data_IF_762972744914
#
_entry.id   IF_762972744914
#
_cell.length_a   1.000
_cell.length_b   1.000
_cell.length_c   1.000
_cell.angle_alpha   90.00
_cell.angle_beta   90.00
_cell.angle_gamma   90.00
#
_symmetry.space_group_name_H-M   'P 1'
#
loop_
_entity.id
_entity.type
_entity.pdbx_description
1 polymer ?
#
# COMPACT_ATOMS: atom_id res chain seq x y z
N UNK A 1 -15.03 2.96 -4.03
CA UNK A 1 -15.94 1.22 -4.32
C UNK A 1 -15.04 -0.25 -5.17
N UNK A 2 -13.99 -0.19 -5.02
CA UNK A 2 -13.61 -1.20 -6.02
C UNK A 2 -14.75 -2.14 -6.19
N UNK A 3 -15.06 -2.14 -7.47
CA UNK A 3 -16.31 -3.54 -7.88
C UNK A 3 -15.50 -4.96 -8.37
N UNK A 4 -15.43 -6.15 -7.44
CA UNK A 4 -14.93 -7.36 -7.69
C UNK A 4 -15.23 -7.45 -9.15
N UNK A 5 -16.17 -6.85 -10.15
CA UNK A 5 -15.96 -7.44 -11.25
C UNK A 5 -15.14 -6.64 -12.28
N UNK A 6 -14.34 -5.37 -11.79
CA UNK A 6 -13.06 -5.46 -12.51
C UNK A 6 -11.88 -5.96 -12.47
N UNK A 7 -11.20 -5.73 -13.63
CA UNK A 7 -10.23 -6.75 -14.16
C UNK A 7 -8.88 -6.18 -13.23
N UNK A 8 -8.33 -7.18 -12.38
CA UNK A 8 -6.95 -6.61 -11.12
C UNK A 8 -6.17 -5.51 -11.88
N UNK A 9 -5.76 -5.71 -12.72
CA UNK A 9 -4.77 -4.96 -13.53
C UNK A 9 -5.03 -3.60 -13.95
N UNK A 10 -6.56 -3.21 -14.56
CA UNK A 10 -6.72 -2.24 -14.01
C UNK A 10 -7.26 -1.25 -12.59
N UNK A 11 -7.20 -2.09 -12.01
CA UNK A 11 -7.36 -1.99 -10.24
C UNK A 11 -5.36 -1.20 -10.41
N UNK A 12 -5.23 -1.89 -10.35
CA UNK A 12 -3.44 -2.00 -9.84
C UNK A 12 -3.21 -1.02 -11.11
N UNK A 13 -3.24 -0.68 -12.32
CA UNK A 13 -3.06 0.93 -12.92
C UNK A 13 -3.52 1.61 -12.22
N UNK A 14 -4.93 1.92 -11.81
CA UNK A 14 -5.53 3.18 -11.11
C UNK A 14 -5.04 3.36 -10.14
N UNK A 15 -4.22 2.37 -9.46
CA UNK A 15 -3.89 2.49 -7.89
C UNK A 15 -2.44 2.82 -7.67
N UNK A 16 -1.91 2.08 -8.80
CA UNK A 16 0.08 2.79 -8.20
C UNK A 16 0.78 3.59 -9.45
N UNK A 17 -0.18 3.35 -10.36
CA UNK A 17 0.46 4.48 -11.60
C UNK A 17 -0.89 5.81 -11.52
N UNK A 18 -1.30 6.15 -10.74
CA UNK A 18 -1.97 7.01 -10.22
C UNK A 18 -2.49 8.25 -9.23
N UNK A 19 -2.89 6.66 -7.93
CA UNK A 19 -3.67 7.74 -6.74
C UNK A 19 -1.82 8.07 -6.13
N UNK A 20 -1.30 6.45 -5.41
CA UNK A 20 -0.38 6.13 -4.66
C UNK A 20 0.63 7.50 -5.04
N UNK A 21 0.95 7.93 -6.45
CA UNK A 21 1.59 9.00 -6.87
C UNK A 21 1.25 10.31 -6.44
N UNK A 22 -0.17 10.68 -6.59
CA UNK A 22 -0.93 12.10 -6.35
C UNK A 22 -0.27 12.27 -4.68
N UNK A 23 -0.62 10.43 -4.13
CA UNK A 23 -0.41 11.10 -2.46
C UNK A 23 0.91 11.49 -2.02
N UNK A 24 2.29 11.15 -2.83
CA UNK A 24 3.15 10.97 -2.73
C UNK A 24 3.88 12.21 -2.96
N UNK A 25 3.86 13.01 -4.37
CA UNK A 25 4.85 13.72 -4.72
C UNK A 25 3.92 15.08 -4.64
N UNK A 26 2.48 14.94 -4.25
CA UNK A 26 1.35 15.93 -4.17
C UNK A 26 0.84 15.95 -2.75
N UNK A 27 0.37 15.26 -2.27
CA UNK A 27 0.06 15.59 -0.76
C UNK A 27 0.44 15.57 0.46
N UNK A 28 1.15 14.16 0.49
CA UNK A 28 2.06 14.08 1.63
C UNK A 28 3.09 15.10 2.19
N UNK A 29 4.00 15.98 0.68
CA UNK A 29 4.99 16.75 0.89
C UNK A 29 4.36 18.29 1.95
N UNK A 30 3.10 18.71 1.41
CA UNK A 30 2.79 19.64 1.69
C UNK A 30 2.11 19.87 3.95
N UNK A 31 2.38 18.21 4.07
CA UNK A 31 1.95 17.98 5.50
C UNK A 31 2.70 17.49 6.52
N UNK A 32 4.09 16.88 5.43
CA UNK A 32 5.09 16.57 6.21
C UNK A 32 5.67 16.62 7.30
N UNK A 33 5.80 17.86 7.39
CA UNK A 33 6.50 18.89 8.20
C UNK A 33 5.81 19.62 9.02
N UNK A 34 4.38 19.73 8.91
CA UNK A 34 3.78 19.82 9.84
C UNK A 34 3.45 19.77 11.29
N UNK A 35 3.64 20.90 12.46
CA UNK A 35 4.18 19.83 13.61
C UNK A 35 2.67 19.60 14.06
N UNK A 36 2.14 19.46 14.24
CA UNK A 36 0.60 18.80 14.48
C UNK A 36 0.43 17.18 13.86
N UNK A 37 1.30 16.78 12.96
CA UNK A 37 1.41 15.73 12.37
C UNK A 37 2.68 14.83 13.28
N UNK A 38 3.89 15.65 13.93
CA UNK A 38 4.58 15.13 15.14
C UNK A 38 3.61 15.32 16.32
N UNK A 39 3.01 15.51 16.61
CA UNK A 39 2.53 15.73 18.31
C UNK A 39 1.52 14.67 18.80
N UNK A 40 0.65 14.12 17.81
CA UNK A 40 -0.09 12.78 17.95
C UNK A 40 -1.30 13.49 18.18
N UNK A 41 -2.12 12.19 18.23
CA UNK A 41 -3.85 12.47 18.19
C UNK A 41 -4.70 11.60 17.83
N UNK A 42 -5.58 11.92 18.25
CA UNK A 42 -6.91 11.19 18.15
C UNK A 42 -6.94 10.09 16.30
N UNK A 43 -6.40 11.05 15.72
CA UNK A 43 -6.55 10.22 14.63
C UNK A 43 -4.95 8.93 14.46
N UNK A 44 -4.13 10.05 14.60
CA UNK A 44 -2.75 9.25 14.19
C UNK A 44 -2.89 7.83 15.70
N UNK A 45 -3.36 8.43 16.53
CA UNK A 45 -4.00 7.01 17.57
C UNK A 45 -4.64 5.97 16.55
N UNK A 46 -5.48 6.50 16.16
CA UNK A 46 -6.85 5.24 15.53
C UNK A 46 -5.50 4.58 14.41
N UNK A 47 -4.67 5.23 13.78
CA UNK A 47 -4.41 4.59 12.38
C UNK A 47 -2.91 3.93 13.30
N UNK A 48 -2.56 4.38 14.44
CA UNK A 48 -1.40 3.30 14.83
C UNK A 48 -1.82 2.43 15.41
N UNK A 49 -3.28 2.61 16.18
CA UNK A 49 -4.20 1.12 16.48
C UNK A 49 -4.64 0.12 15.61
N UNK A 50 -4.94 0.24 14.22
CA UNK A 50 -4.98 -0.07 13.48
C UNK A 50 -4.10 -1.31 12.69
N UNK A 51 -3.34 -0.31 12.57
CA UNK A 51 -1.41 -0.94 12.25
C UNK A 51 -1.08 -2.22 13.62
N UNK A 52 -0.94 -1.58 14.73
CA UNK A 52 -0.95 -2.85 15.94
C UNK A 52 -1.62 -4.01 15.85
N UNK A 53 -3.43 -3.60 15.45
CA UNK A 53 -4.21 -4.79 16.20
C UNK A 53 -4.69 -6.00 15.27
N UNK A 54 -3.99 -4.99 13.80
CA UNK A 54 -4.80 -5.92 12.47
C UNK A 54 -3.54 -5.96 11.53
N UNK A 55 -2.12 -5.55 12.31
CA UNK A 55 -0.84 -5.67 11.46
C UNK A 55 -1.53 -6.07 9.77
N UNK A 56 -1.64 -5.35 9.11
CA UNK A 56 -2.41 -5.45 7.80
C UNK A 56 -1.69 -6.29 6.50
N UNK A 57 0.01 -5.55 7.05
CA UNK A 57 1.13 -6.14 6.08
C UNK A 57 1.54 -8.03 5.86
N UNK A 58 1.48 -8.06 7.40
CA UNK A 58 2.19 -8.93 7.98
C UNK A 58 1.83 -10.68 6.93
N UNK A 59 0.56 -10.77 6.32
CA UNK A 59 0.34 -11.87 5.69
C UNK A 59 0.70 -11.51 4.33
N UNK A 60 0.75 -11.01 4.00
CA UNK A 60 1.36 -10.04 2.34
C UNK A 60 2.62 -10.31 2.02
N UNK A 61 3.65 -9.90 3.29
CA UNK A 61 4.92 -9.62 3.45
C UNK A 61 5.76 -11.48 3.78
N UNK A 62 4.55 -12.23 4.08
CA UNK A 62 5.29 -14.07 4.41
C UNK A 62 4.49 -14.28 2.94
N UNK A 63 3.66 -14.22 2.38
CA UNK A 63 3.37 -14.36 1.12
C UNK A 63 4.20 -14.47 0.00
N UNK A 64 4.71 -12.92 -0.23
CA UNK A 64 5.70 -12.52 -1.26
C UNK A 64 7.17 -13.41 -0.53
N UNK A 65 7.30 -13.72 0.64
CA UNK A 65 8.75 -14.20 1.00
C UNK A 65 8.27 -15.69 0.12
N UNK A 66 7.40 -16.95 0.49
CA UNK A 66 7.24 -17.57 -0.37
C UNK A 66 7.07 -17.58 -1.66
N UNK A 67 6.66 -16.61 -2.17
CA UNK A 67 7.14 -16.75 -3.37
C UNK A 67 8.42 -16.30 -4.02
N UNK A 68 9.18 -15.92 -3.55
CA UNK A 68 10.49 -15.28 -4.12
C UNK A 68 11.27 -16.63 -3.36
N UNK A 69 10.94 -17.02 -2.39
CA UNK A 69 11.68 -18.38 -2.27
C UNK A 69 11.66 -19.31 -3.32
N UNK A 70 10.69 -19.23 -3.75
CA UNK A 70 10.18 -20.38 -5.01
C UNK A 70 10.37 -19.96 -6.88
N UNK A 71 11.43 -18.57 -7.09
CA UNK A 71 11.34 -18.16 -7.87
C UNK A 71 10.64 -16.87 -8.57
N UNK A 72 10.09 -16.36 -8.48
CA UNK A 72 9.27 -15.30 -8.23
C UNK A 72 10.30 -14.09 -8.21
N UNK A 73 10.78 -13.35 -9.14
CA UNK A 73 11.83 -12.33 -8.99
C UNK A 73 10.93 -11.17 -7.93
N UNK A 74 12.12 -10.51 -7.49
CA UNK A 74 12.14 -9.07 -6.42
C UNK A 74 11.79 -7.82 -6.73
N UNK A 75 11.31 -7.43 -6.83
CA UNK A 75 10.12 -6.34 -7.12
C UNK A 75 11.56 -5.15 -7.50
N UNK A 76 11.53 -3.93 -8.18
CA UNK A 76 12.31 -2.99 -8.30
C UNK A 76 12.50 -1.76 -7.40
N UNK A 77 13.37 -1.40 -7.25
CA UNK A 77 13.37 -0.73 -5.78
C UNK A 77 12.28 0.85 -5.95
N UNK A 78 11.45 0.74 -4.68
CA UNK A 78 10.46 1.54 -4.64
C UNK A 78 10.83 3.38 -4.57
N UNK A 79 10.43 4.46 -5.46
CA UNK A 79 10.96 5.93 -5.47
C UNK A 79 11.60 6.12 -3.80
N UNK A 80 12.74 6.92 -3.65
CA UNK A 80 12.53 7.15 -2.42
C UNK A 80 12.66 8.93 -2.30
N UNK A 81 11.74 9.75 -1.55
CA UNK A 81 10.75 11.07 -1.02
C UNK A 81 11.90 11.34 0.33
N UNK A 82 12.14 12.50 0.18
CA UNK A 82 13.00 13.22 1.33
C UNK A 82 12.42 13.54 1.88
N UNK A 83 10.93 13.52 2.12
CA UNK A 83 10.07 14.03 3.52
C UNK A 83 9.76 12.88 4.03
N UNK A 84 10.17 11.50 3.28
CA UNK A 84 9.85 10.15 4.21
C UNK A 84 10.98 10.32 5.34
N UNK A 85 10.97 10.03 6.09
CA UNK A 85 12.15 9.53 7.62
C UNK A 85 11.25 8.22 8.65
N UNK A 86 11.42 7.75 9.08
CA UNK A 86 11.39 6.46 9.72
C UNK A 86 10.43 7.24 11.29
N UNK A 87 10.24 8.93 11.50
CA UNK A 87 10.13 9.09 12.44
C UNK A 87 8.71 10.53 11.66
N UNK A 88 8.62 10.04 10.92
CA UNK A 88 7.54 10.76 9.88
C UNK A 88 5.97 9.81 10.00
N UNK A 89 4.90 10.04 10.78
CA UNK A 89 3.67 9.59 10.61
C UNK A 89 3.20 8.57 9.08
N UNK A 90 3.38 9.58 8.49
CA UNK A 90 3.21 9.51 6.69
C UNK A 90 3.72 7.70 6.54
N UNK A 91 5.16 7.61 7.20
CA UNK A 91 6.02 6.20 6.68
C UNK A 91 4.55 4.78 6.89
N UNK A 92 3.56 5.27 8.02
CA UNK A 92 3.01 4.00 8.16
C UNK A 92 2.09 3.98 6.77
N UNK A 93 0.89 4.69 5.88
CA UNK A 93 0.71 4.75 4.75
C UNK A 93 1.68 4.59 3.71
N UNK A 94 2.99 4.98 3.97
CA UNK A 94 3.86 4.89 2.77
C UNK A 94 4.15 3.34 3.09
N UNK A 95 4.59 2.72 4.07
CA UNK A 95 4.53 1.01 3.92
C UNK A 95 3.87 0.45 3.56
N UNK A 96 2.55 0.52 3.32
CA UNK A 96 1.76 0.32 2.80
C UNK A 96 1.71 0.13 1.09
N UNK A 97 1.94 1.78 0.59
CA UNK A 97 1.82 1.64 -0.48
C UNK A 97 3.53 0.66 -1.06
N UNK A 98 4.27 0.63 -0.72
CA UNK A 98 5.31 -0.02 -0.99
C UNK A 98 4.83 -1.28 -1.17
N UNK A 99 4.21 -2.00 -0.45
CA UNK A 99 4.08 -3.37 -0.28
C UNK A 99 2.53 -3.89 -1.75
N UNK A 100 1.90 -2.56 -1.46
CA UNK A 100 1.10 -3.19 -2.75
C UNK A 100 1.64 -3.16 -3.89
N UNK A 101 2.75 -2.00 -4.20
CA UNK A 101 3.60 -1.75 -5.35
C UNK A 101 4.27 -3.20 -5.51
N UNK A 102 4.97 -4.34 -4.55
CA UNK A 102 5.66 -4.77 -4.76
C UNK A 102 4.41 -6.43 -4.80
N UNK A 103 3.38 -6.28 -4.16
CA UNK A 103 2.38 -7.55 -4.67
C UNK A 103 1.78 -7.14 -6.25
N UNK A 104 1.37 -5.99 -6.64
CA UNK A 104 1.08 -5.51 -8.07
C UNK A 104 2.32 -5.88 -8.98
N UNK A 105 3.32 -5.79 -8.75
CA UNK A 105 4.45 -6.46 -9.52
C UNK A 105 4.58 -7.51 -9.34
N UNK A 106 4.30 -8.27 -8.69
CA UNK A 106 4.26 -9.76 -8.83
C UNK A 106 3.32 -10.35 -9.34
N UNK A 107 2.11 -9.61 -9.70
CA UNK A 107 0.65 -9.79 -10.53
C UNK A 107 1.32 -9.45 -11.60
N UNK A 108 1.69 -8.09 -11.97
CA UNK A 108 1.94 -8.11 -13.43
C UNK A 108 3.02 -9.34 -13.86
N UNK A 109 4.14 -9.21 -13.30
CA UNK A 109 4.81 -10.53 -13.35
C UNK A 109 4.09 -12.11 -14.05
N UNK A 110 3.44 -12.28 -13.24
CA UNK A 110 2.32 -13.48 -13.63
C UNK A 110 1.48 -13.58 -15.04
N UNK A 111 1.30 -12.32 -15.32
CA UNK A 111 -0.25 -11.90 -15.75
C UNK A 111 -0.12 -12.65 -17.20
N UNK A 112 0.56 -13.21 -18.07
CA UNK A 112 0.71 -13.70 -19.19
C UNK A 112 1.33 -15.68 -18.88
N UNK A 113 1.65 -16.06 -17.37
CA UNK A 113 2.20 -17.03 -17.35
C UNK A 113 1.39 -17.97 -16.71
N UNK A 114 -0.28 -17.50 -17.33
CA UNK A 114 -1.00 -18.95 -16.42
C UNK A 114 -0.46 -20.62 -16.68
N UNK A 115 0.14 -21.20 -17.52
CA UNK A 115 0.25 -22.10 -17.55
C UNK A 115 1.57 -22.48 -15.84
N UNK A 116 2.55 -21.98 -16.02
CA UNK A 116 3.89 -21.92 -15.27
C UNK A 116 2.59 -22.15 -13.69
N UNK A 117 4.06 -22.89 -13.36
CA UNK A 117 3.94 -23.64 -11.59
C UNK A 117 3.58 -22.11 -11.03
N UNK A 118 4.73 -21.05 -10.63
CA UNK A 118 4.66 -19.61 -9.70
C UNK A 118 3.06 -19.40 -9.91
N UNK A 119 2.33 -19.49 -11.10
CA UNK A 119 1.13 -18.55 -11.39
C UNK A 119 0.54 -19.78 -10.90
N UNK A 120 -0.04 -21.02 -10.79
CA UNK A 120 -1.05 -21.72 -10.19
C UNK A 120 -0.64 -21.75 -8.42
N UNK A 121 0.57 -21.83 -8.50
CA UNK A 121 0.48 -21.73 -6.93
C UNK A 121 0.07 -20.36 -6.03
N UNK A 122 0.25 -19.00 -6.62
CA UNK A 122 0.46 -17.68 -5.72
C UNK A 122 -0.64 -16.65 -6.52
N UNK A 123 -0.90 -16.97 -7.52
CA UNK A 123 -1.80 -15.64 -8.38
C UNK A 123 -3.11 -15.30 -7.44
N UNK A 124 -3.63 -16.49 -7.01
CA UNK A 124 -4.94 -16.06 -6.67
C UNK A 124 -4.78 -15.70 -5.17
N UNK A 125 -3.64 -16.17 -4.43
CA UNK A 125 -3.88 -15.84 -3.55
C UNK A 125 -2.77 -14.22 -3.28
N UNK A 126 -2.18 -13.85 -4.30
CA UNK A 126 -1.30 -13.00 -4.27
C UNK A 126 -2.58 -11.62 -4.86
N UNK A 127 -3.37 -11.83 -5.37
CA UNK A 127 -4.35 -11.10 -5.62
C UNK A 127 -5.49 -10.90 -4.86
N UNK A 128 -6.28 -11.86 -3.83
CA UNK A 128 -7.00 -11.75 -3.11
C UNK A 128 -6.00 -10.85 -2.08
N UNK A 129 -4.83 -11.12 -1.82
CA UNK A 129 -4.04 -10.33 -0.64
C UNK A 129 -3.83 -8.84 -1.16
N UNK A 130 -4.06 -8.68 -2.36
CA UNK A 130 -3.54 -7.12 -2.94
C UNK A 130 -4.79 -6.37 -2.89
N UNK A 131 -6.22 -6.83 -2.90
CA UNK A 131 -7.30 -6.49 -2.84
C UNK A 131 -7.71 -6.53 -1.40
N UNK A 132 -7.37 -7.23 -0.15
CA UNK A 132 -7.34 -7.18 0.68
C UNK A 132 -6.57 -5.98 1.43
N UNK A 133 -5.26 -5.75 1.32
CA UNK A 133 -4.79 -4.86 1.71
C UNK A 133 -5.08 -3.36 1.19
N UNK A 134 -5.43 -3.30 -0.11
CA UNK A 134 -5.65 -2.11 -0.66
C UNK A 134 -7.43 -1.87 -0.05
N UNK A 135 -7.91 -2.76 0.44
CA UNK A 135 -9.29 -2.41 0.80
C UNK A 135 -9.28 -1.98 2.24
N UNK A 136 -8.12 -2.59 2.98
CA UNK A 136 -7.87 -2.01 4.30
C UNK A 136 -7.22 -0.70 4.48
N UNK A 137 -6.57 -0.61 3.41
CA UNK A 137 -5.59 1.10 3.28
C UNK A 137 -6.68 2.04 3.25
N UNK A 138 -7.51 2.11 2.05
CA UNK A 138 -8.62 2.73 1.34
C UNK A 138 -9.66 3.04 2.85
N UNK A 139 -9.45 2.21 3.40
CA UNK A 139 -10.73 2.37 4.83
C UNK A 139 -9.77 3.35 5.97
N UNK A 140 -8.93 2.99 5.96
CA UNK A 140 -8.00 4.18 6.64
C UNK A 140 -7.64 5.42 6.27
N UNK A 141 -7.32 5.81 5.00
CA UNK A 141 -7.12 6.84 4.50
C UNK A 141 -8.78 7.59 4.60
N UNK A 142 -10.08 6.85 3.77
CA UNK A 142 -11.20 7.93 3.96
C UNK A 142 -11.75 7.80 5.35
N UNK A 143 -11.15 7.16 6.14
CA UNK A 143 -11.65 7.25 7.83
C UNK A 143 -10.94 8.50 8.46
N UNK A 144 -9.46 8.53 8.73
CA UNK A 144 -8.34 9.38 8.97
C UNK A 144 -7.64 10.36 7.92
N UNK A 145 -6.70 9.70 7.30
CA UNK A 145 -5.93 10.48 6.77
C UNK A 145 -6.38 11.60 6.10
N UNK A 146 -7.15 11.40 5.40
CA UNK A 146 -7.61 12.61 4.15
C UNK A 146 -8.42 13.81 5.33
N UNK A 147 -9.30 13.23 6.42
CA UNK A 147 -9.93 13.86 7.34
C UNK A 147 -8.55 14.94 7.88
N UNK A 148 -7.50 14.22 7.79
CA UNK A 148 -6.33 15.02 8.43
C UNK A 148 -5.68 15.99 7.86
N UNK A 149 -5.35 15.53 6.78
CA UNK A 149 -4.83 16.27 5.65
C UNK A 149 -5.83 17.51 5.01
N UNK A 150 -6.93 17.37 5.09
CA UNK A 150 -7.99 18.44 4.90
C UNK A 150 -7.35 19.45 6.37
N UNK A 151 -7.54 19.10 7.89
CA UNK A 151 -7.63 19.90 8.85
C UNK A 151 -5.98 20.57 8.81
N UNK A 152 -4.99 20.12 8.00
CA UNK A 152 -3.35 20.89 8.18
C UNK A 152 -3.35 21.55 7.03
N UNK A 153 -4.37 21.56 5.91
CA UNK A 153 -4.54 22.35 4.37
C UNK A 153 -5.21 23.75 4.86
N UNK A 154 -5.95 23.92 5.83
CA UNK A 154 -6.92 25.01 6.24
C UNK A 154 -6.11 25.77 6.57
#
# INVERSE_FOLDING_TARGET
MISEDKDIFDIIKLVEEIHHPLEEQALFPLIADHPLLQEGGPLCTFFRGMELDLNPKSVAEELLKRAYAQGLPRPHAYPQFTWLNEHNPLSMPMGEHVLSDELAQALLFLKDQSNEKLYKDFFVSLKNEYIRLLKLHIAKEDGCLFVLCEKLLS
#
